data_IF_095311148768
#
_entry.id   IF_095311148768
#
_cell.length_a   1.000
_cell.length_b   1.000
_cell.length_c   1.000
_cell.angle_alpha   90.00
_cell.angle_beta   90.00
_cell.angle_gamma   90.00
#
_symmetry.space_group_name_H-M   'P 1'
#
loop_
_entity.id
_entity.type
_entity.pdbx_description
1 polymer ?
#
# COMPACT_ATOMS: atom_id res chain seq x y z
N UNK A 1 -30.02 -0.69 15.63
CA UNK A 1 -28.61 -1.50 16.67
C UNK A 1 -28.14 -2.69 15.90
N UNK A 2 -29.08 -3.43 16.20
CA UNK A 2 -28.00 -5.20 15.60
C UNK A 2 -27.50 -4.81 14.29
N UNK A 3 -28.44 -4.45 13.22
CA UNK A 3 -28.58 -4.90 11.79
C UNK A 3 -27.37 -3.48 11.39
N UNK A 4 -27.01 -2.23 11.73
CA UNK A 4 -26.56 -1.06 11.87
C UNK A 4 -25.14 -1.89 11.43
N UNK A 5 -24.78 -2.24 12.84
CA UNK A 5 -23.63 -2.73 13.45
C UNK A 5 -23.37 -3.84 12.28
N UNK A 6 -24.09 -4.93 12.25
CA UNK A 6 -24.08 -5.64 11.38
C UNK A 6 -23.08 -5.46 9.91
N UNK A 7 -24.28 -4.60 9.53
CA UNK A 7 -24.08 -3.94 8.30
C UNK A 7 -22.49 -2.91 8.02
N UNK A 8 -21.97 -2.72 9.42
CA UNK A 8 -20.87 -2.26 9.47
C UNK A 8 -19.57 -2.68 9.57
N UNK A 9 -19.97 -3.54 10.09
CA UNK A 9 -19.19 -4.95 10.60
C UNK A 9 -18.74 -5.71 8.86
N UNK A 10 -19.80 -6.12 8.20
CA UNK A 10 -19.53 -6.53 7.09
C UNK A 10 -18.82 -5.69 5.95
N UNK A 11 -18.99 -4.77 5.82
CA UNK A 11 -18.51 -2.98 5.01
C UNK A 11 -17.20 -3.09 5.52
N UNK A 12 -16.39 -3.10 6.99
CA UNK A 12 -15.44 -2.95 7.64
C UNK A 12 -14.55 -4.77 7.16
N UNK A 13 -14.95 -5.79 7.53
CA UNK A 13 -14.61 -6.87 6.78
C UNK A 13 -14.03 -6.89 5.32
N UNK A 14 -15.08 -6.16 4.61
CA UNK A 14 -14.74 -6.27 2.70
C UNK A 14 -13.91 -5.25 2.60
N UNK A 15 -13.53 -4.28 3.44
CA UNK A 15 -12.29 -3.48 3.12
C UNK A 15 -10.91 -3.78 3.54
N UNK A 16 -11.01 -4.38 4.59
CA UNK A 16 -10.02 -4.45 5.19
C UNK A 16 -9.00 -4.94 4.31
N UNK A 17 -9.12 -6.46 4.25
CA UNK A 17 -8.43 -7.44 2.76
C UNK A 17 -7.54 -6.17 1.95
N UNK A 18 -7.88 -5.47 1.41
CA UNK A 18 -8.40 -4.49 0.35
C UNK A 18 -7.25 -3.70 0.54
N UNK A 19 -7.00 -2.82 1.76
CA UNK A 19 -6.27 -2.04 1.84
C UNK A 19 -5.76 -2.97 2.56
N UNK A 20 -5.12 -3.63 2.91
CA UNK A 20 -3.98 -4.40 3.49
C UNK A 20 -2.86 -4.93 2.04
N UNK A 21 -3.66 -5.72 1.29
CA UNK A 21 -3.06 -5.35 -0.03
C UNK A 21 -2.47 -4.52 -0.57
N UNK A 22 -3.19 -3.85 -0.96
CA UNK A 22 -3.14 -2.52 -1.36
C UNK A 22 -1.46 -1.64 -0.82
N UNK A 23 -1.52 -1.34 0.49
CA UNK A 23 -0.59 -1.06 1.16
C UNK A 23 0.60 -1.79 1.42
N UNK A 24 0.18 -3.18 1.47
CA UNK A 24 1.83 -3.88 1.22
C UNK A 24 2.11 -3.88 0.00
N UNK A 25 1.50 -3.91 -1.39
CA UNK A 25 1.91 -3.56 -2.65
C UNK A 25 2.58 -2.40 -2.81
N UNK A 26 2.08 -1.45 -2.83
CA UNK A 26 3.13 -0.21 -2.40
C UNK A 26 3.94 -0.38 -1.67
N UNK A 27 4.36 -1.03 -0.83
CA UNK A 27 5.29 -0.77 0.52
C UNK A 27 7.01 -1.65 -0.20
N UNK A 28 6.18 -2.95 -0.92
CA UNK A 28 7.39 -3.62 -1.92
C UNK A 28 7.74 -3.30 -3.20
N UNK A 29 6.88 -1.85 -3.46
CA UNK A 29 7.26 -1.48 -4.87
C UNK A 29 7.89 0.05 -4.52
N UNK A 30 8.10 0.65 -3.21
CA UNK A 30 8.58 1.57 -3.20
C UNK A 30 10.53 1.49 -2.92
N UNK A 31 10.71 -0.28 -2.40
CA UNK A 31 11.57 -0.60 -2.16
C UNK A 31 12.59 -1.65 -3.59
N UNK A 32 13.91 -1.71 -3.90
CA UNK A 32 14.15 -2.44 -4.15
C UNK A 32 14.48 -4.02 -4.05
N UNK A 33 14.18 -4.50 -5.08
CA UNK A 33 14.30 -6.39 -5.05
C UNK A 33 15.31 -7.05 -3.72
N UNK A 34 16.55 -6.73 -3.33
CA UNK A 34 17.15 -7.24 -2.10
C UNK A 34 16.38 -6.95 -1.00
N UNK A 35 15.56 -6.08 -0.75
CA UNK A 35 15.15 -5.29 0.43
C UNK A 35 13.77 -5.80 0.94
N UNK A 36 13.28 -6.24 -0.74
CA UNK A 36 11.64 -6.40 -0.47
C UNK A 36 11.68 -7.58 0.92
N UNK A 37 12.07 -8.48 1.43
CA UNK A 37 12.24 -9.31 2.76
C UNK A 37 11.82 -8.30 3.50
N UNK A 38 13.02 -7.48 4.45
CA UNK A 38 12.93 -6.47 5.19
C UNK A 38 11.29 -5.63 5.42
N UNK A 39 11.31 -4.99 3.97
CA UNK A 39 10.05 -4.54 3.76
C UNK A 39 8.75 -5.22 4.36
N UNK A 40 8.78 -6.41 3.95
CA UNK A 40 7.61 -7.06 4.36
C UNK A 40 7.89 -7.60 5.76
N UNK A 41 8.78 -7.98 6.02
CA UNK A 41 8.54 -8.27 8.38
C UNK A 41 8.60 -6.96 8.73
N UNK A 42 9.15 -6.14 7.76
CA UNK A 42 8.51 -5.00 8.78
C UNK A 42 6.64 -3.92 8.82
N UNK A 43 6.41 -4.32 7.68
CA UNK A 43 5.15 -4.59 7.58
C UNK A 43 4.15 -5.35 8.65
N UNK A 44 4.58 -6.76 8.63
CA UNK A 44 4.02 -7.27 9.63
C UNK A 44 4.60 -7.04 11.09
N UNK A 45 5.66 -6.52 11.33
CA UNK A 45 5.93 -6.02 12.91
C UNK A 45 4.87 -5.12 13.18
N UNK A 46 4.63 -4.31 12.19
CA UNK A 46 3.59 -3.05 12.42
C UNK A 46 1.95 -3.80 12.54
N UNK A 47 1.58 -4.76 11.96
CA UNK A 47 0.65 -5.79 12.08
C UNK A 47 0.66 -6.15 13.48
N UNK A 48 1.40 -6.90 13.78
CA UNK A 48 1.41 -7.40 15.48
C UNK A 48 1.16 -6.03 16.55
N UNK A 49 1.90 -5.14 16.04
CA UNK A 49 1.75 -3.74 16.97
C UNK A 49 0.66 -2.82 17.46
N UNK A 50 -0.03 -3.21 16.04
CA UNK A 50 -1.57 -3.21 16.18
C UNK A 50 -2.26 -4.15 16.67
N UNK A 51 -2.39 -4.93 16.47
CA UNK A 51 -2.80 -6.02 17.85
C UNK A 51 -2.60 -6.32 19.03
N UNK A 52 -1.19 -5.68 19.54
CA UNK A 52 -1.03 -5.64 20.95
C UNK A 52 -1.67 -4.22 21.25
N UNK A 53 -1.63 -3.29 20.98
CA UNK A 53 -2.17 -2.24 21.15
C UNK A 53 -3.70 -2.53 20.84
N UNK A 54 -4.45 -3.06 20.27
CA UNK A 54 -6.28 -3.41 20.66
C UNK A 54 -6.06 -4.01 21.71
N UNK A 55 -5.43 -5.08 22.23
CA UNK A 55 -5.45 -5.87 23.30
C UNK A 55 -5.58 -5.17 24.70
N UNK A 56 -4.28 -3.80 24.33
CA UNK A 56 -4.21 -3.16 25.85
C UNK A 56 -5.47 -2.04 25.54
N UNK A 57 -5.93 -1.24 24.35
CA UNK A 57 -7.18 -0.29 24.90
C UNK A 57 -8.20 -1.73 25.45
N UNK A 58 -8.67 -2.87 24.77
CA UNK A 58 -9.72 -3.66 25.43
C UNK A 58 -9.57 -4.01 26.96
N UNK A 59 -8.28 -3.97 27.57
CA UNK A 59 -7.74 -3.67 28.89
C UNK A 59 -8.64 -2.90 29.42
N UNK A 60 -8.30 -1.47 28.89
CA UNK A 60 -8.56 -0.54 29.88
C UNK A 60 -10.33 0.07 29.83
N UNK A 61 -10.74 -0.29 28.19
CA UNK A 61 -11.76 -0.07 27.77
C UNK A 61 -12.99 -1.29 27.86
N UNK A 62 -13.63 -0.95 28.99
CA UNK A 62 -14.40 -2.24 29.14
C UNK A 62 -16.02 -1.98 28.20
N UNK A 63 -16.14 -0.78 27.98
CA UNK A 63 -17.55 -0.52 26.78
C UNK A 63 -17.50 -0.92 25.41
N UNK A 64 -18.08 -1.74 24.99
CA UNK A 64 -18.10 -2.22 23.47
C UNK A 64 -17.71 -1.09 22.26
N UNK A 65 -18.53 0.11 22.90
CA UNK A 65 -18.71 1.30 21.88
C UNK A 65 -17.72 2.15 22.06
N UNK A 66 -17.06 2.72 23.16
CA UNK A 66 -15.65 3.37 23.15
C UNK A 66 -14.76 2.90 22.83
N UNK A 67 -14.86 1.26 23.02
CA UNK A 67 -13.60 0.53 22.22
C UNK A 67 -13.52 0.73 20.75
N UNK A 68 -14.99 0.61 19.91
CA UNK A 68 -14.81 0.84 18.91
C UNK A 68 -14.49 2.12 18.35
N UNK A 69 -14.80 3.52 18.74
CA UNK A 69 -14.31 4.44 18.29
C UNK A 69 -13.18 4.95 19.17
N UNK A 70 -12.52 3.99 20.05
CA UNK A 70 -11.21 4.14 20.33
C UNK A 70 -10.17 3.55 19.39
N UNK A 71 -10.68 2.40 18.66
CA UNK A 71 -9.70 1.99 17.58
C UNK A 71 -9.83 2.52 16.39
N UNK A 72 -11.22 3.34 15.66
CA UNK A 72 -10.97 3.56 14.78
C UNK A 72 -10.70 5.24 15.05
N UNK A 73 -10.44 5.69 16.19
CA UNK A 73 -9.77 7.30 16.23
C UNK A 73 -9.11 7.50 14.81
N UNK A 74 -7.17 6.42 15.52
CA UNK A 74 -6.24 6.30 14.43
C UNK A 74 -6.21 6.32 13.18
N UNK A 75 -7.45 5.50 12.79
CA UNK A 75 -8.25 4.99 11.52
C UNK A 75 -8.22 6.40 10.94
N UNK A 76 -8.88 7.10 11.39
CA UNK A 76 -8.95 8.48 10.45
C UNK A 76 -7.58 9.63 10.36
N UNK A 77 -6.40 9.57 11.02
CA UNK A 77 -5.22 9.79 10.88
C UNK A 77 -5.06 9.56 9.97
N UNK A 78 -5.15 7.88 9.46
CA UNK A 78 -4.79 7.26 7.65
C UNK A 78 -4.99 8.13 6.66
N UNK A 79 -6.52 8.79 7.10
CA UNK A 79 -7.04 9.90 5.60
C UNK A 79 -6.30 10.62 5.33
N UNK A 80 -5.49 11.17 6.74
CA UNK A 80 -3.81 12.12 5.94
C UNK A 80 -3.09 11.83 4.74
N UNK A 81 -2.50 9.76 5.20
CA UNK A 81 -1.81 9.60 4.11
C UNK A 81 -1.61 9.75 2.62
N UNK A 82 -3.30 9.92 2.12
CA UNK A 82 -3.37 10.45 0.66
C UNK A 82 -2.40 11.93 0.20
N UNK A 83 -2.34 12.63 0.94
CA UNK A 83 -1.27 13.87 1.02
C UNK A 83 0.49 13.16 0.78
N UNK A 84 0.71 12.61 1.58
CA UNK A 84 2.01 12.53 2.28
C UNK A 84 2.63 11.19 1.26
N UNK A 85 2.01 10.13 0.16
CA UNK A 85 2.17 9.04 0.43
C UNK A 85 2.40 9.01 -1.16
N UNK A 86 3.43 8.88 -2.08
CA UNK A 86 3.46 9.24 -3.11
C UNK A 86 2.65 7.95 -4.16
N UNK A 87 2.14 8.66 -5.22
CA UNK A 87 1.56 6.83 -5.92
C UNK A 87 2.63 5.77 -6.48
N UNK A 88 2.56 4.22 -6.69
CA UNK A 88 3.37 4.04 -7.18
C UNK A 88 3.73 4.27 -8.54
N UNK A 89 5.16 4.28 -8.47
CA UNK A 89 5.63 4.27 -9.98
C UNK A 89 5.03 3.66 -11.38
N UNK A 90 5.11 2.44 -11.00
CA UNK A 90 4.65 1.28 -12.01
C UNK A 90 3.19 1.68 -12.46
N UNK A 91 2.32 1.99 -11.01
CA UNK A 91 1.24 1.96 -11.11
C UNK A 91 1.13 3.11 -12.31
N UNK A 92 1.60 4.12 -12.06
CA UNK A 92 1.80 5.55 -13.11
C UNK A 92 2.30 5.22 -14.35
N UNK A 93 2.73 4.36 -14.60
CA UNK A 93 3.56 3.62 -16.01
C UNK A 93 2.22 3.11 -16.25
N UNK A 94 1.45 2.24 -16.22
CA UNK A 94 0.10 1.26 -16.16
C UNK A 94 -0.81 2.07 -16.32
N UNK A 95 -0.47 3.83 -15.93
CA UNK A 95 -1.94 4.55 -16.40
C UNK A 95 -1.45 5.39 -17.18
N UNK A 96 -0.65 4.93 -18.07
CA UNK A 96 -0.14 5.99 -19.49
C UNK A 96 0.46 7.08 -18.62
N UNK A 97 1.14 7.42 -17.40
CA UNK A 97 1.37 8.59 -17.04
C UNK A 97 3.27 8.35 -16.70
N UNK A 98 3.44 8.57 -18.01
CA UNK A 98 5.34 8.25 -17.54
C UNK A 98 6.12 9.51 -16.94
N UNK A 99 5.47 10.47 -17.76
CA UNK A 99 6.18 11.51 -16.78
C UNK A 99 6.73 11.87 -15.50
N UNK A 100 4.76 11.43 -14.74
CA UNK A 100 4.87 11.83 -13.64
C UNK A 100 6.20 10.41 -12.68
N UNK A 101 5.99 9.00 -13.33
CA UNK A 101 6.95 8.01 -12.80
C UNK A 101 8.24 8.68 -12.44
N UNK A 102 9.03 9.30 -13.60
CA UNK A 102 10.06 9.85 -13.50
C UNK A 102 10.47 11.08 -12.99
N UNK A 103 9.24 11.54 -12.45
CA UNK A 103 9.59 12.92 -11.55
C UNK A 103 9.27 12.40 -9.95
N UNK A 104 8.63 11.17 -10.10
CA UNK A 104 8.68 10.16 -8.62
C UNK A 104 10.29 9.79 -8.50
N UNK A 105 10.43 9.50 -9.29
CA UNK A 105 11.95 7.96 -9.21
C UNK A 105 13.23 9.44 -8.50
N UNK A 106 13.04 10.44 -10.07
CA UNK A 106 14.26 11.05 -9.59
C UNK A 106 14.39 12.00 -7.94
N UNK A 107 13.02 12.21 -7.82
CA UNK A 107 12.73 12.98 -6.46
C UNK A 107 13.29 11.94 -5.04
N UNK A 108 12.38 10.85 -5.62
CA UNK A 108 13.54 9.58 -4.00
C UNK A 108 14.45 9.27 -4.62
N UNK A 109 14.95 9.49 -5.78
CA UNK A 109 16.53 9.30 -6.20
C UNK A 109 17.22 10.51 -5.21
N UNK A 110 16.83 12.20 -5.27
CA UNK A 110 17.49 12.86 -4.79
C UNK A 110 17.54 12.83 -3.07
N UNK A 111 16.32 12.08 -3.00
CA UNK A 111 16.36 11.75 -1.04
C UNK A 111 17.03 10.51 -0.93
N UNK A 112 17.43 9.73 -1.55
CA UNK A 112 18.66 8.91 -1.28
C UNK A 112 20.03 9.19 -1.54
N UNK A 113 20.64 10.45 -2.22
CA UNK A 113 21.61 10.83 -2.41
C UNK A 113 21.88 9.69 -3.87
N UNK A 114 21.18 9.89 -4.62
CA UNK A 114 21.80 9.21 -5.65
C UNK A 114 21.32 10.29 -7.39
N UNK A 115 22.08 10.08 -7.95
CA UNK A 115 21.70 10.78 -9.36
C UNK A 115 21.74 9.23 -10.24
N UNK A 116 20.11 9.83 -10.93
CA UNK A 116 19.94 8.60 -12.01
C UNK A 116 20.05 9.39 -13.45
N UNK A 117 20.51 8.99 -14.23
CA UNK A 117 20.99 9.79 -15.65
C UNK A 117 19.53 9.63 -16.31
N UNK A 118 18.86 10.16 -16.88
CA UNK A 118 17.77 10.62 -17.84
C UNK A 118 17.47 9.11 -18.49
N UNK A 119 18.87 8.81 -19.16
CA UNK A 119 18.88 7.49 -20.29
C UNK A 119 18.79 6.34 -19.75
N UNK A 120 18.69 6.22 -18.56
CA UNK A 120 18.90 5.06 -17.66
C UNK A 120 17.03 5.25 -17.10
N UNK A 121 16.35 5.85 -16.22
CA UNK A 121 15.30 6.25 -16.20
C UNK A 121 14.03 5.82 -17.28
N UNK A 122 14.57 6.20 -18.81
CA UNK A 122 13.91 6.37 -19.83
C UNK A 122 13.89 4.57 -19.96
N UNK A 123 14.74 4.06 -20.20
CA UNK A 123 14.85 2.67 -20.13
C UNK A 123 14.25 1.64 -19.07
N UNK A 124 14.15 2.25 -17.81
CA UNK A 124 13.63 1.42 -16.96
C UNK A 124 12.17 1.63 -16.99
N UNK A 125 11.25 2.39 -17.99
CA UNK A 125 10.03 3.00 -18.23
C UNK A 125 9.70 2.25 -19.41
N UNK A 126 10.81 2.43 -20.20
CA UNK A 126 10.61 0.97 -21.32
C UNK A 126 10.47 -0.24 -21.29
N UNK A 127 10.93 -1.00 -20.25
CA UNK A 127 11.09 -1.80 -19.88
C UNK A 127 9.76 -2.21 -18.61
N UNK A 128 9.45 -1.78 -18.10
CA UNK A 128 8.32 -1.99 -17.36
C UNK A 128 6.92 -2.05 -18.33
N UNK A 129 7.27 -1.06 -19.52
CA UNK A 129 6.21 -0.88 -20.61
C UNK A 129 5.88 -2.39 -21.29
N UNK A 130 7.17 -2.54 -21.75
CA UNK A 130 7.02 -3.66 -22.26
C UNK A 130 6.55 -4.83 -21.33
N UNK A 131 7.15 -5.42 -20.43
CA UNK A 131 6.57 -6.35 -19.25
C UNK A 131 4.74 -6.08 -19.30
N UNK A 132 4.77 -5.06 -19.05
CA UNK A 132 2.87 -4.81 -19.02
C UNK A 132 2.39 -5.24 -20.01
N UNK A 133 2.98 -5.01 -21.52
CA UNK A 133 2.76 -5.30 -22.25
C UNK A 133 2.69 -6.92 -23.28
N UNK A 134 3.74 -7.35 -22.53
CA UNK A 134 3.73 -9.31 -22.37
C UNK A 134 2.08 -9.39 -21.79
N UNK A 135 2.22 -9.35 -20.37
CA UNK A 135 1.33 -9.48 -19.39
C UNK A 135 0.09 -9.73 -20.03
N UNK A 136 -0.50 -8.27 -20.76
CA UNK A 136 -1.79 -8.12 -21.77
C UNK A 136 -1.72 -9.57 -22.95
N UNK A 137 -0.81 -9.75 -23.71
CA UNK A 137 -0.56 -10.88 -25.04
C UNK A 137 -0.57 -12.25 -23.97
N UNK A 138 0.15 -12.44 -22.78
CA UNK A 138 -0.03 -14.26 -22.14
C UNK A 138 -1.57 -14.54 -22.21
N UNK A 139 -1.92 -15.84 -22.93
CA UNK A 139 -3.30 -16.23 -22.62
C UNK A 139 -3.72 -16.72 -21.26
N UNK A 140 -4.57 -15.66 -20.70
CA UNK A 140 -5.16 -15.79 -19.30
C UNK A 140 -5.41 -17.56 -18.93
N UNK A 141 -4.33 -17.37 -17.97
CA UNK A 141 -4.62 -19.24 -17.44
C UNK A 141 -5.54 -19.70 -16.97
N UNK A 142 -6.22 -20.59 -18.63
CA UNK A 142 -7.12 -21.54 -18.23
C UNK A 142 -8.07 -21.64 -16.59
N UNK A 143 -8.48 -21.38 -15.87
CA UNK A 143 -9.00 -21.69 -14.52
C UNK A 143 -9.71 -23.07 -14.81
N UNK A 144 -9.50 -24.13 -15.57
CA UNK A 144 -9.79 -25.54 -15.70
C UNK A 144 -8.57 -26.17 -15.47
#
# INVERSE_FOLDING_TARGET
>A
EFFTYTIARILVGATTSGVFLVAYVIAMEMVGPKDRLYAGVVCMMFFSVGYMLTAAFAYFIHDWRSLQIALTLPGILFLSYWWFIPESSRWLISNNRPTEAIILIQKVAKSNKVTVPSDVLDKLVEEDKAALESDKNEPKPSLL
#
